data_IF_010403855247
#
_entry.id   IF_010403855247
#
_cell.length_a   1.000
_cell.length_b   1.000
_cell.length_c   1.000
_cell.angle_alpha   90.00
_cell.angle_beta   90.00
_cell.angle_gamma   90.00
#
_symmetry.space_group_name_H-M   'P 1'
#
loop_
_entity.id
_entity.type
_entity.pdbx_description
1 polymer ?
#
# COMPACT_ATOMS: atom_id res chain seq x y z
N UNK A 1 -22.93 -8.89 -22.26
CA UNK A 1 -22.44 -8.01 -23.09
C UNK A 1 -21.85 -7.41 -21.64
N UNK A 2 -22.07 -7.29 -20.56
CA UNK A 2 -21.26 -6.57 -19.80
C UNK A 2 -20.78 -6.91 -19.22
N UNK A 3 -20.64 -8.69 -18.45
CA UNK A 3 -19.74 -9.00 -18.19
C UNK A 3 -18.09 -9.65 -19.07
N UNK A 4 -18.52 -9.54 -20.65
CA UNK A 4 -17.28 -9.51 -21.02
C UNK A 4 -16.12 -8.24 -21.27
N UNK A 5 -16.73 -6.91 -21.58
CA UNK A 5 -16.63 -5.91 -21.23
C UNK A 5 -15.14 -5.60 -19.91
N UNK A 6 -16.20 -6.34 -18.41
CA UNK A 6 -15.65 -5.75 -17.36
C UNK A 6 -14.58 -6.43 -17.32
N UNK A 7 -14.31 -8.06 -17.98
CA UNK A 7 -13.06 -8.96 -17.87
C UNK A 7 -12.20 -8.23 -18.97
N UNK A 8 -12.39 -7.95 -20.27
CA UNK A 8 -11.30 -6.85 -20.69
C UNK A 8 -10.78 -5.93 -19.79
N UNK A 9 -11.56 -5.02 -18.87
CA UNK A 9 -10.97 -4.00 -18.34
C UNK A 9 -10.11 -4.63 -17.40
N UNK A 10 -10.14 -5.62 -16.78
CA UNK A 10 -9.86 -6.39 -15.53
C UNK A 10 -8.40 -6.57 -16.43
N UNK A 11 -8.14 -7.34 -17.70
CA UNK A 11 -7.23 -7.51 -17.99
C UNK A 11 -5.92 -6.44 -18.44
N UNK A 12 -6.67 -5.64 -19.13
CA UNK A 12 -6.23 -4.26 -19.56
C UNK A 12 -5.65 -3.73 -17.91
N UNK A 13 -6.14 -3.30 -17.03
CA UNK A 13 -5.34 -2.81 -15.78
C UNK A 13 -4.17 -4.01 -15.18
N UNK A 14 -4.40 -5.68 -15.70
CA UNK A 14 -3.12 -6.25 -14.98
C UNK A 14 -2.30 -5.77 -16.02
N UNK A 15 -2.72 -5.84 -17.32
CA UNK A 15 -1.38 -5.80 -18.01
C UNK A 15 -0.56 -4.24 -17.67
N UNK A 16 -1.69 -3.16 -17.78
CA UNK A 16 -0.47 -1.77 -17.83
C UNK A 16 0.09 -2.09 -16.29
N UNK A 17 -0.41 -2.46 -14.84
CA UNK A 17 -0.41 -2.37 -14.03
C UNK A 17 1.24 -3.26 -13.85
N UNK A 18 1.27 -4.66 -14.27
CA UNK A 18 2.78 -5.28 -14.52
C UNK A 18 3.61 -4.67 -15.74
N UNK A 19 3.59 -3.96 -16.75
CA UNK A 19 4.69 -3.53 -17.40
C UNK A 19 4.92 -2.11 -16.86
N UNK A 20 3.85 -1.68 -16.16
CA UNK A 20 4.85 -0.29 -15.31
C UNK A 20 5.54 -0.69 -14.54
N UNK A 21 5.26 -1.72 -13.30
CA UNK A 21 5.80 -1.95 -12.27
C UNK A 21 7.58 -3.05 -13.20
N UNK A 22 7.06 -3.97 -13.89
CA UNK A 22 8.07 -4.29 -14.89
C UNK A 22 9.69 -3.15 -15.21
N UNK A 23 8.74 -2.30 -16.15
CA UNK A 23 9.94 -1.17 -15.94
C UNK A 23 10.49 -0.30 -15.28
N UNK A 24 9.60 -0.36 -14.37
CA UNK A 24 10.33 0.46 -13.56
C UNK A 24 11.67 -0.48 -12.15
N UNK A 25 11.23 -1.75 -11.83
CA UNK A 25 12.20 -2.61 -11.85
C UNK A 25 13.29 -2.84 -12.32
N UNK A 26 13.39 -2.95 -13.93
CA UNK A 26 14.23 -2.60 -15.01
C UNK A 26 15.30 -1.90 -14.87
N UNK A 27 14.67 -0.45 -14.69
CA UNK A 27 15.75 1.02 -14.59
C UNK A 27 16.46 0.88 -13.34
N UNK A 28 15.38 0.20 -11.92
CA UNK A 28 16.47 0.16 -11.03
C UNK A 28 17.52 -0.95 -11.09
N UNK A 29 17.35 -1.98 -11.72
CA UNK A 29 18.47 -2.81 -11.94
C UNK A 29 19.65 -2.83 -12.55
N UNK A 30 19.04 -1.69 -13.61
CA UNK A 30 20.18 -1.31 -14.88
C UNK A 30 20.95 -0.19 -14.08
N UNK A 31 20.55 0.42 -13.23
CA UNK A 31 21.33 1.67 -11.97
C UNK A 31 22.01 0.44 -11.14
N UNK A 32 21.81 0.02 -10.86
CA UNK A 32 22.70 -1.63 -9.68
C UNK A 32 23.65 -2.21 -10.32
N UNK A 33 23.22 -1.54 -11.80
CA UNK A 33 25.01 -2.04 -12.61
C UNK A 33 24.55 -3.27 -12.81
N UNK A 34 23.20 -4.07 -13.30
CA UNK A 34 23.31 -5.22 -13.47
C UNK A 34 22.85 -4.78 -15.57
N UNK A 35 23.31 -5.46 -16.35
CA UNK A 35 22.88 -5.16 -17.78
C UNK A 35 21.80 -5.97 -17.87
N UNK A 36 20.50 -5.58 -17.66
CA UNK A 36 18.76 -5.79 -18.61
C UNK A 36 19.20 -5.11 -20.08
N UNK A 37 18.25 -6.55 -20.34
CA UNK A 37 17.78 -6.09 -22.00
C UNK A 37 16.65 -5.68 -21.96
N UNK A 38 16.47 -3.94 -21.81
CA UNK A 38 14.88 -3.65 -21.91
C UNK A 38 13.96 -4.49 -22.59
N UNK A 39 12.95 -4.69 -22.10
CA UNK A 39 11.53 -5.22 -22.28
C UNK A 39 10.37 -4.68 -22.35
N UNK A 40 10.59 -3.41 -21.31
CA UNK A 40 9.58 -2.61 -21.67
C UNK A 40 10.11 -1.26 -21.57
N UNK A 41 9.94 -0.71 -22.55
CA UNK A 41 10.00 0.65 -23.14
C UNK A 41 8.65 1.63 -22.92
N UNK A 42 8.81 3.07 -22.52
CA UNK A 42 7.92 4.19 -22.26
C UNK A 42 6.79 3.84 -22.83
N UNK A 43 7.18 3.96 -24.38
CA UNK A 43 5.79 3.77 -25.17
C UNK A 43 4.81 2.73 -25.01
N UNK A 44 5.49 1.58 -24.62
CA UNK A 44 4.35 0.64 -24.07
C UNK A 44 3.68 0.67 -22.86
N UNK A 45 3.94 1.50 -22.16
CA UNK A 45 3.64 1.89 -20.58
C UNK A 45 2.28 2.62 -21.59
N UNK A 46 2.75 3.96 -22.27
CA UNK A 46 2.04 4.66 -23.01
C UNK A 46 0.79 3.85 -23.31
N UNK A 47 0.88 3.39 -24.08
CA UNK A 47 0.30 2.51 -24.55
C UNK A 47 -1.01 1.75 -23.98
N UNK A 48 -0.23 0.93 -23.09
CA UNK A 48 -1.06 0.31 -22.38
C UNK A 48 -2.22 1.14 -21.57
N UNK A 49 -1.53 2.24 -20.77
CA UNK A 49 -2.60 3.20 -20.43
C UNK A 49 -3.46 3.62 -21.21
N UNK A 50 -3.20 4.17 -22.07
CA UNK A 50 -4.28 4.67 -23.57
C UNK A 50 -5.31 3.65 -23.85
N UNK A 51 -5.08 2.50 -23.76
CA UNK A 51 -5.78 1.20 -24.06
C UNK A 51 -6.60 1.03 -22.69
N UNK A 52 -6.43 1.34 -21.73
CA UNK A 52 -6.84 1.44 -19.80
C UNK A 52 -7.71 2.08 -20.24
N UNK A 53 -7.45 3.88 -20.63
CA UNK A 53 -8.84 4.60 -19.94
C UNK A 53 -9.38 4.29 -21.50
N UNK A 54 -9.16 4.58 -22.62
CA UNK A 54 -10.46 4.65 -23.55
C UNK A 54 -11.61 4.47 -22.79
N UNK A 55 -11.79 3.12 -22.36
CA UNK A 55 -13.31 2.62 -22.34
C UNK A 55 -13.91 3.95 -21.29
N UNK A 56 -12.77 5.17 -20.59
CA UNK A 56 -13.34 6.00 -19.37
C UNK A 56 -13.51 6.97 -20.27
N UNK A 57 -13.66 7.44 -21.04
CA UNK A 57 -12.71 8.73 -22.29
C UNK A 57 -14.33 9.69 -22.30
N UNK A 58 -15.42 9.31 -23.03
CA UNK A 58 -16.54 9.32 -22.95
C UNK A 58 -17.25 9.88 -21.79
N UNK A 59 -17.07 8.87 -20.78
CA UNK A 59 -18.23 8.84 -19.64
C UNK A 59 -17.78 9.86 -18.31
N UNK A 60 -16.31 10.54 -18.30
CA UNK A 60 -15.45 11.12 -17.60
C UNK A 60 -15.00 12.20 -18.19
N UNK A 61 -15.15 12.24 -19.66
CA UNK A 61 -14.27 13.46 -20.59
C UNK A 61 -13.20 13.81 -20.41
N UNK A 62 -12.21 12.75 -20.38
CA UNK A 62 -10.73 12.21 -19.80
C UNK A 62 -10.01 12.15 -21.16
N UNK A 63 -8.87 12.68 -21.36
CA UNK A 63 -8.29 12.69 -22.97
C UNK A 63 -7.08 11.40 -22.52
N UNK A 64 -7.50 10.02 -23.17
CA UNK A 64 -6.58 8.79 -22.78
C UNK A 64 -4.86 9.46 -22.78
N UNK A 65 -4.57 9.70 -24.64
CA UNK A 65 -3.25 10.04 -25.08
C UNK A 65 -2.48 11.02 -24.30
N UNK A 66 -3.28 12.40 -23.92
CA UNK A 66 -3.23 13.13 -23.18
C UNK A 66 -2.27 13.01 -21.56
N UNK A 67 -3.57 12.37 -21.06
CA UNK A 67 -3.20 12.14 -19.51
C UNK A 67 -1.37 10.64 -19.61
N UNK A 68 -1.60 10.01 -20.91
CA UNK A 68 -0.98 8.86 -20.85
C UNK A 68 0.20 9.20 -21.02
N UNK A 69 0.71 10.54 -21.81
CA UNK A 69 2.06 11.17 -22.25
C UNK A 69 2.07 12.06 -20.73
N UNK A 70 1.15 12.40 -20.20
CA UNK A 70 1.86 13.26 -18.76
C UNK A 70 1.92 12.62 -17.68
N UNK A 71 1.67 11.10 -17.82
CA UNK A 71 2.29 10.30 -16.56
C UNK A 71 3.82 9.45 -16.86
N UNK A 72 3.75 9.31 -18.05
CA UNK A 72 5.27 8.96 -18.32
C UNK A 72 6.01 9.97 -18.36
N UNK A 73 5.78 11.19 -18.74
CA UNK A 73 7.26 11.88 -19.09
C UNK A 73 7.10 12.54 -17.79
N UNK A 74 6.31 13.20 -16.80
CA UNK A 74 6.25 14.03 -15.76
C UNK A 74 6.31 13.40 -14.64
N UNK A 75 5.74 11.94 -14.13
CA UNK A 75 5.38 11.27 -13.35
C UNK A 75 5.83 10.50 -13.05
N UNK A 76 6.40 9.06 -14.32
CA UNK A 76 7.13 8.17 -13.90
C UNK A 76 8.62 8.32 -13.85
N UNK A 77 9.35 9.65 -14.24
CA UNK A 77 10.68 9.69 -13.54
C UNK A 77 10.74 10.01 -12.15
N UNK A 78 10.00 10.73 -11.43
CA UNK A 78 9.83 11.08 -10.25
C UNK A 78 9.47 9.52 -9.71
N UNK A 79 8.13 8.95 -9.76
CA UNK A 79 8.09 7.48 -9.52
C UNK A 79 9.07 6.28 -8.94
N UNK A 80 10.25 6.33 -10.61
CA UNK A 80 11.26 5.70 -10.27
C UNK A 80 12.54 5.97 -9.49
N UNK A 81 12.70 7.13 -9.18
CA UNK A 81 13.60 7.57 -8.18
C UNK A 81 13.04 8.03 -7.01
N UNK A 82 12.16 7.67 -6.46
CA UNK A 82 11.28 7.56 -5.32
C UNK A 82 11.04 6.06 -4.81
N UNK A 83 11.05 5.25 -5.71
CA UNK A 83 11.04 3.38 -5.81
C UNK A 83 12.61 3.21 -5.73
N UNK A 84 13.06 4.11 -6.14
CA UNK A 84 15.48 3.52 -5.98
C UNK A 84 15.38 3.99 -4.55
N UNK A 85 14.98 4.47 -3.87
CA UNK A 85 14.94 5.13 -2.44
C UNK A 85 14.50 4.19 -1.77
N UNK A 86 13.29 4.02 -1.78
CA UNK A 86 12.67 2.45 -1.17
C UNK A 86 13.35 1.11 -1.30
N UNK A 87 13.70 0.98 -2.38
CA UNK A 87 14.75 -0.42 -3.00
C UNK A 87 15.89 0.05 -1.67
N UNK A 88 16.91 0.82 -1.43
CA UNK A 88 17.77 1.35 -1.11
C UNK A 88 17.63 0.99 0.23
N UNK A 89 16.44 1.00 0.65
CA UNK A 89 15.99 1.07 2.30
C UNK A 89 15.91 -0.50 2.84
N UNK A 90 15.59 -1.40 1.57
CA UNK A 90 15.51 -2.99 1.95
C UNK A 90 17.14 -3.63 2.19
N UNK A 91 17.79 -2.89 1.44
CA UNK A 91 19.29 -3.49 1.81
C UNK A 91 19.77 -3.23 3.09
N UNK A 92 19.70 -2.18 3.88
CA UNK A 92 19.67 -1.77 4.98
C UNK A 92 18.87 -2.43 6.40
N UNK A 93 17.55 -2.20 5.92
CA UNK A 93 16.79 -2.42 7.21
C UNK A 93 16.40 -4.26 7.03
N UNK A 94 16.81 -5.00 5.84
CA UNK A 94 16.67 -6.38 5.77
C UNK A 94 17.96 -7.02 6.11
N UNK A 95 17.94 -7.51 7.10
CA UNK A 95 19.33 -8.58 7.27
C UNK A 95 19.89 -10.21 6.83
N UNK A 96 18.54 -10.83 5.81
CA UNK A 96 18.32 -11.42 5.33
C UNK A 96 18.68 -11.33 3.79
N UNK A 97 18.43 -10.14 3.07
CA UNK A 97 19.19 -10.11 1.76
C UNK A 97 20.13 -10.22 1.32
N UNK A 98 20.47 -10.98 0.32
CA UNK A 98 21.52 -11.07 -0.50
C UNK A 98 22.03 -9.98 -1.20
N UNK A 99 20.86 -9.39 -1.98
CA UNK A 99 21.25 -8.65 -2.95
C UNK A 99 20.26 -7.77 -3.33
N UNK A 100 20.08 -6.79 -4.43
CA UNK A 100 18.84 -5.83 -4.73
C UNK A 100 18.15 -6.56 -5.39
N UNK A 101 18.25 -7.83 -6.31
CA UNK A 101 17.15 -8.68 -6.91
C UNK A 101 16.71 -9.29 -6.58
N UNK A 102 16.35 -9.77 -5.11
CA UNK A 102 15.76 -10.14 -4.68
C UNK A 102 14.43 -9.66 -3.81
N UNK A 103 14.69 -8.14 -3.86
CA UNK A 103 13.79 -7.09 -3.51
C UNK A 103 12.81 -6.98 -4.41
N UNK A 104 13.38 -6.85 -5.83
CA UNK A 104 12.69 -6.44 -6.97
C UNK A 104 11.77 -7.99 -7.37
N UNK A 105 12.77 -8.99 -7.20
CA UNK A 105 11.61 -10.32 -7.55
C UNK A 105 10.77 -11.58 -6.74
N UNK A 106 11.24 -10.78 -5.46
CA UNK A 106 10.69 -11.41 -4.18
C UNK A 106 9.63 -10.89 -2.98
N UNK A 107 9.83 -9.04 -2.68
CA UNK A 107 9.70 -8.93 -1.93
C UNK A 107 7.80 -8.40 -2.41
N UNK A 108 7.26 -8.38 -1.59
CA UNK A 108 5.80 -8.30 -2.06
C UNK A 108 5.60 -6.84 -1.36
N UNK A 109 6.09 -6.46 -0.33
CA UNK A 109 6.37 -5.11 0.20
C UNK A 109 6.36 -4.07 -1.00
N UNK A 110 8.00 -4.25 -1.44
CA UNK A 110 8.06 -3.42 -2.19
C UNK A 110 7.03 -3.37 -3.38
N UNK A 111 7.17 -4.29 -4.12
CA UNK A 111 5.83 -4.64 -5.15
C UNK A 111 4.74 -3.77 -4.96
N UNK A 112 4.19 -3.69 -3.47
CA UNK A 112 2.89 -2.84 -3.10
C UNK A 112 3.58 -1.30 -3.52
N UNK A 113 4.21 -1.02 -2.60
CA UNK A 113 4.82 0.31 -3.13
C UNK A 113 5.06 0.73 -3.87
N UNK A 114 5.58 0.11 -5.23
CA UNK A 114 6.00 0.39 -6.79
C UNK A 114 4.35 0.90 -7.20
N UNK A 115 3.35 -0.30 -7.00
CA UNK A 115 1.64 -0.17 -7.51
C UNK A 115 1.62 1.07 -6.85
N UNK A 116 1.40 1.33 -5.56
CA UNK A 116 1.04 2.74 -5.08
C UNK A 116 1.32 4.15 -5.17
N UNK A 117 2.54 4.02 -6.10
CA UNK A 117 3.35 5.32 -6.38
C UNK A 117 2.48 5.75 -7.50
N UNK A 118 2.54 4.64 -8.31
CA UNK A 118 1.35 4.09 -9.85
C UNK A 118 0.58 5.17 -9.84
N UNK A 119 -0.46 4.48 -8.77
CA UNK A 119 -1.29 4.70 -8.38
C UNK A 119 -1.57 6.37 -7.82
N UNK A 120 -0.75 6.66 -7.28
CA UNK A 120 -0.55 8.38 -6.51
C UNK A 120 -0.78 8.77 -7.27
N UNK A 121 0.18 8.60 -8.26
CA UNK A 121 0.69 9.55 -9.87
C UNK A 121 -0.44 10.03 -10.58
N UNK A 122 -1.16 8.90 -10.83
CA UNK A 122 -2.88 8.67 -11.91
C UNK A 122 -3.63 9.57 -10.59
N UNK A 123 -3.98 9.28 -9.52
CA UNK A 123 -4.84 9.95 -8.78
C UNK A 123 -4.37 11.74 -8.52
N UNK A 124 -3.46 11.98 -8.79
CA UNK A 124 -2.95 13.34 -9.07
C UNK A 124 -3.29 14.02 -10.22
N UNK A 125 -3.19 13.15 -11.47
CA UNK A 125 -4.13 13.23 -13.35
C UNK A 125 -4.90 13.09 -12.83
N UNK A 126 -6.10 13.49 -11.71
CA UNK A 126 -7.44 12.89 -11.69
C UNK A 126 -8.08 12.12 -12.51
N UNK A 127 -7.25 11.05 -12.85
CA UNK A 127 -7.77 9.60 -13.44
C UNK A 127 -9.11 9.14 -12.44
N UNK A 128 -9.91 8.83 -13.00
CA UNK A 128 -11.31 8.26 -12.33
C UNK A 128 -11.05 6.89 -12.09
N UNK A 129 -11.36 6.28 -11.26
CA UNK A 129 -11.89 4.81 -10.54
C UNK A 129 -10.24 3.81 -10.90
N UNK A 130 -9.24 4.37 -11.55
CA UNK A 130 -8.16 3.23 -12.18
C UNK A 130 -6.83 3.29 -10.93
N UNK A 131 -6.91 4.62 -10.34
CA UNK A 131 -5.90 4.52 -8.86
C UNK A 131 -6.31 3.67 -7.95
N UNK A 132 -8.14 3.33 -7.76
CA UNK A 132 -8.02 2.06 -6.62
C UNK A 132 -8.22 1.26 -7.33
N UNK A 133 -8.27 1.02 -8.76
CA UNK A 133 -8.77 -0.36 -9.12
C UNK A 133 -6.92 -1.01 -8.98
N UNK A 134 -6.32 -0.26 -9.06
CA UNK A 134 -4.43 -0.99 -9.21
C UNK A 134 -4.42 -0.96 -7.71
N UNK A 135 -4.89 -0.20 -6.40
CA UNK A 135 -4.89 -0.46 -4.99
C UNK A 135 -5.31 -1.78 -4.52
N UNK A 136 -6.63 -1.93 -5.69
CA UNK A 136 -7.18 -3.24 -5.24
C UNK A 136 -6.84 -4.77 -6.10
N UNK A 137 -5.37 -4.37 -7.15
CA UNK A 137 -4.68 -5.81 -7.99
C UNK A 137 -3.59 -5.51 -6.81
N UNK A 138 -3.18 -4.60 -6.77
CA UNK A 138 -1.41 -4.91 -5.39
C UNK A 138 -2.28 -5.31 -3.96
N UNK A 139 -3.58 -4.97 -3.50
CA UNK A 139 -3.78 -6.05 -2.11
C UNK A 139 -4.12 -7.38 -2.87
N UNK A 140 -4.91 -7.89 -3.30
CA UNK A 140 -4.87 -9.29 -4.26
C UNK A 140 -3.92 -9.93 -4.29
N UNK A 141 -2.61 -9.25 -4.66
CA UNK A 141 -1.49 -9.76 -5.17
C UNK A 141 -0.40 -10.15 -3.55
N UNK A 142 -0.37 -8.74 -2.96
CA UNK A 142 0.42 -9.33 -1.87
C UNK A 142 0.41 -8.71 -0.44
N UNK A 143 -1.32 -8.81 -0.30
CA UNK A 143 -1.75 -8.57 0.85
C UNK A 143 -2.04 -7.14 1.21
N UNK A 144 -1.29 -6.32 0.73
CA UNK A 144 -0.92 -4.67 1.00
C UNK A 144 -1.83 -4.49 0.30
N UNK A 145 -2.65 -3.48 1.75
CA UNK A 145 -3.54 -2.41 1.09
C UNK A 145 -3.34 -0.91 1.20
N UNK A 146 -2.98 -0.32 0.11
CA UNK A 146 -2.67 0.94 0.25
C UNK A 146 -3.40 2.05 -0.45
N UNK A 147 -4.26 3.14 0.16
CA UNK A 147 -5.06 3.94 -0.22
C UNK A 147 -4.23 4.36 -1.33
N UNK A 148 -4.60 5.05 -2.79
CA UNK A 148 -3.97 5.48 -3.46
C UNK A 148 -3.45 7.05 -2.98
N UNK A 149 -4.63 7.86 -2.14
CA UNK A 149 -4.90 8.69 -1.54
C UNK A 149 -3.95 9.18 -0.63
N UNK A 150 -3.10 7.97 0.17
CA UNK A 150 -2.02 8.52 0.97
C UNK A 150 -0.86 9.53 0.85
N UNK A 151 -0.14 10.05 1.66
CA UNK A 151 1.14 10.46 1.19
C UNK A 151 1.90 10.08 1.62
N UNK A 152 2.90 9.30 0.77
CA UNK A 152 4.44 8.27 1.30
C UNK A 152 5.41 8.94 0.60
N UNK A 153 6.59 9.26 1.33
CA UNK A 153 7.47 9.61 1.06
C UNK A 153 8.51 8.75 0.37
N UNK A 154 9.78 8.90 -0.05
CA UNK A 154 10.60 7.60 -0.02
C UNK A 154 11.34 7.13 1.08
N UNK A 155 11.72 6.22 0.99
CA UNK A 155 12.49 5.38 1.70
C UNK A 155 11.10 4.57 2.63
N UNK A 156 10.18 4.44 2.18
CA UNK A 156 9.07 3.12 2.84
C UNK A 156 9.97 1.64 2.87
N UNK A 157 10.13 0.91 4.17
CA UNK A 157 10.33 -0.19 3.83
C UNK A 157 9.43 -1.12 4.42
N UNK A 158 8.74 -1.81 3.81
CA UNK A 158 7.43 -3.15 3.97
C UNK A 158 8.31 -4.35 4.46
N UNK A 159 8.12 -4.86 5.37
CA UNK A 159 8.63 -6.30 5.84
C UNK A 159 7.31 -7.63 5.71
N UNK A 160 7.41 -8.54 4.82
CA UNK A 160 6.36 -9.70 4.75
C UNK A 160 5.00 -8.86 4.33
N UNK A 161 4.48 -8.06 4.70
CA UNK A 161 3.82 -6.75 4.19
C UNK A 161 2.05 -7.30 4.08
N UNK A 162 1.80 -8.28 4.46
CA UNK A 162 0.47 -9.03 4.39
C UNK A 162 -0.36 -8.25 5.90
N UNK A 163 -1.39 -8.21 5.21
CA UNK A 163 -2.49 -7.49 6.51
C UNK A 163 -2.23 -6.24 6.89
N UNK A 164 -0.83 -5.46 6.10
CA UNK A 164 -1.12 -3.86 5.88
C UNK A 164 -1.96 -3.25 5.33
N UNK A 165 -2.62 -2.04 6.12
CA UNK A 165 -3.76 -1.14 5.79
C UNK A 165 -3.17 0.05 5.73
N UNK A 166 -3.36 1.19 4.71
CA UNK A 166 -3.06 2.32 5.20
C UNK A 166 -4.40 3.41 4.51
N UNK A 167 -5.15 3.79 5.13
CA UNK A 167 -6.01 4.62 5.06
C UNK A 167 -5.89 5.73 4.19
N UNK A 168 -6.88 7.02 3.30
CA UNK A 168 -6.55 7.48 2.19
C UNK A 168 -5.94 9.16 2.42
N UNK A 169 -5.97 9.44 4.05
CA UNK A 169 -5.09 10.69 4.72
C UNK A 169 -3.97 10.32 5.65
N UNK A 170 -3.63 9.32 5.54
CA UNK A 170 -2.50 8.35 6.03
C UNK A 170 -1.13 9.67 5.62
N UNK A 171 -0.52 10.17 6.49
CA UNK A 171 0.65 10.65 6.22
C UNK A 171 2.37 10.05 6.72
N UNK A 172 3.34 9.80 5.81
CA UNK A 172 3.94 8.76 6.13
C UNK A 172 5.58 9.58 5.88
N UNK A 173 5.87 10.36 5.69
CA UNK A 173 7.47 10.90 6.15
C UNK A 173 8.86 9.80 5.91
N UNK A 174 9.50 10.13 5.24
CA UNK A 174 10.52 9.53 4.89
C UNK A 174 11.11 8.24 6.03
N UNK A 175 11.98 7.22 5.44
CA UNK A 175 12.52 5.96 6.49
C UNK A 175 11.70 5.57 7.40
N UNK A 176 10.06 5.25 7.09
CA UNK A 176 9.40 4.41 7.76
C UNK A 176 9.63 2.77 7.25
N UNK A 177 9.84 2.18 9.11
CA UNK A 177 9.78 0.98 8.58
C UNK A 177 8.12 0.34 9.17
N UNK A 178 7.36 -0.22 8.31
CA UNK A 178 6.12 -1.01 8.57
C UNK A 178 6.30 -2.70 8.63
N UNK A 179 6.24 -3.47 9.49
CA UNK A 179 5.96 -4.91 9.40
C UNK A 179 4.40 -5.32 9.24
N UNK A 180 4.29 -6.38 8.62
CA UNK A 180 2.93 -7.09 8.36
C UNK A 180 1.96 -7.27 9.52
N UNK A 181 0.50 -6.69 8.99
CA UNK A 181 -0.53 -6.47 10.39
C UNK A 181 -0.99 -5.24 10.55
N UNK A 182 0.57 -4.43 10.25
CA UNK A 182 0.23 -2.72 10.30
C UNK A 182 -0.94 -1.98 10.09
N UNK A 183 -1.48 -1.53 10.82
CA UNK A 183 -3.05 -0.79 10.11
C UNK A 183 -3.17 0.64 10.86
N UNK A 184 -2.79 1.88 9.81
CA UNK A 184 -2.91 3.42 9.64
C UNK A 184 -4.34 3.61 9.45
N UNK A 185 -5.32 3.17 10.11
CA UNK A 185 -6.63 3.48 10.43
C UNK A 185 -7.51 5.09 10.84
N UNK A 186 -8.83 4.51 10.82
CA UNK A 186 -9.29 5.86 11.84
C UNK A 186 -9.83 5.44 13.39
N UNK A 187 -10.39 6.39 14.07
CA UNK A 187 -10.50 6.23 15.03
C UNK A 187 -12.24 5.91 15.32
N UNK A 188 -12.87 6.25 14.82
CA UNK A 188 -14.66 6.80 14.12
C UNK A 188 -14.74 5.87 12.68
N UNK A 189 -16.40 5.33 12.81
CA UNK A 189 -17.10 5.28 11.81
C UNK A 189 -16.97 6.42 10.99
N UNK A 190 -16.86 6.49 9.26
CA UNK A 190 -16.84 7.41 8.69
C UNK A 190 -18.55 8.35 8.95
N UNK A 191 -18.34 9.60 9.47
CA UNK A 191 -19.97 10.17 9.64
C UNK A 191 -20.60 9.91 7.85
N UNK A 192 -21.79 9.92 8.00
CA UNK A 192 -22.31 9.83 6.89
C UNK A 192 -22.55 11.27 6.09
N UNK A 193 -22.30 11.24 4.66
CA UNK A 193 -21.65 12.26 4.03
C UNK A 193 -23.30 12.81 3.84
N UNK A 194 -23.92 13.87 5.15
CA UNK A 194 -24.72 14.84 5.43
C UNK A 194 -24.65 16.33 5.29
N UNK A 195 -23.20 16.62 5.23
CA UNK A 195 -23.08 18.19 5.07
C UNK A 195 -22.61 17.93 3.62
N UNK A 196 -23.65 18.66 2.75
CA UNK A 196 -23.22 18.81 1.30
C UNK A 196 -22.36 20.03 0.94
N UNK A 197 -20.90 20.68 1.91
CA UNK A 197 -20.08 22.19 1.98
C UNK A 197 -19.20 21.86 2.27
N UNK A 198 -18.53 20.52 2.39
CA UNK A 198 -16.78 20.77 1.71
C UNK A 198 -16.67 19.43 1.11
N UNK A 199 -16.03 19.76 -0.17
CA UNK A 199 -15.63 18.71 -1.19
C UNK A 199 -13.98 17.77 -0.63
N UNK A 200 -13.34 18.72 0.30
CA UNK A 200 -12.51 18.06 0.86
C UNK A 200 -12.31 16.94 1.99
N UNK A 201 -11.82 15.90 1.69
CA UNK A 201 -11.72 14.84 2.45
C UNK A 201 -11.43 14.91 3.83
N UNK A 202 -11.84 15.24 5.06
CA UNK A 202 -11.18 15.67 6.21
C UNK A 202 -9.94 14.63 6.73
N UNK A 203 -9.21 15.17 7.27
CA UNK A 203 -7.33 14.44 7.56
C UNK A 203 -8.30 13.42 9.00
N UNK A 204 -8.22 12.14 8.85
CA UNK A 204 -8.71 10.82 9.36
C UNK A 204 -7.43 9.78 10.02
N UNK A 205 -6.65 9.67 9.21
CA UNK A 205 -5.83 8.75 9.62
C UNK A 205 -4.36 9.67 10.16
N UNK A 206 -3.00 8.47 10.61
CA UNK A 206 -2.32 8.92 11.45
C UNK A 206 -1.02 9.57 10.47
N UNK A 207 -0.09 10.17 10.68
CA UNK A 207 0.97 10.99 10.50
C UNK A 207 1.98 10.20 11.19
N UNK A 208 2.65 9.91 10.48
CA UNK A 208 3.90 8.72 10.95
C UNK A 208 5.02 9.67 10.71
N UNK A 209 6.03 10.20 11.25
CA UNK A 209 7.17 10.71 11.14
C UNK A 209 8.33 10.06 10.64
N UNK A 210 9.34 10.51 10.20
CA UNK A 210 10.93 10.32 9.54
C UNK A 210 10.97 8.86 10.38
N UNK A 211 11.62 7.76 10.20
CA UNK A 211 12.61 7.28 11.08
C UNK A 211 11.57 6.22 12.16
N UNK A 212 10.25 6.39 11.82
CA UNK A 212 9.37 5.29 12.92
C UNK A 212 9.26 3.67 12.46
N UNK A 213 9.67 2.96 13.58
CA UNK A 213 9.29 1.79 12.84
C UNK A 213 7.99 1.46 13.67
N UNK A 214 7.12 0.72 12.95
CA UNK A 214 5.72 0.38 13.36
C UNK A 214 6.06 -1.42 13.44
N UNK A 215 5.96 -2.25 14.68
CA UNK A 215 6.14 -3.61 14.65
C UNK A 215 4.72 -4.15 14.00
N UNK A 216 4.75 -5.78 13.84
CA UNK A 216 4.03 -6.63 13.54
C UNK A 216 2.39 -6.50 14.57
N UNK A 217 1.26 -6.24 13.86
CA UNK A 217 -0.15 -5.82 13.74
C UNK A 217 -0.18 -4.82 14.97
N UNK A 218 0.66 -3.99 14.67
CA UNK A 218 0.41 -2.19 15.38
C UNK A 218 -0.79 -2.03 14.81
N UNK A 219 -1.68 -1.05 15.89
CA UNK A 219 -2.93 0.08 15.07
C UNK A 219 -2.66 0.92 15.39
N UNK A 220 -2.64 1.97 14.46
CA UNK A 220 -2.40 3.42 14.86
C UNK A 220 -3.49 4.08 14.15
N UNK A 221 -4.79 4.59 15.18
CA UNK A 221 -5.68 5.05 15.04
C UNK A 221 -6.05 6.50 14.95
N UNK A 222 -6.65 6.94 14.22
CA UNK A 222 -7.67 8.71 14.08
C UNK A 222 -6.32 9.40 13.29
N UNK A 223 -6.82 10.72 13.79
CA UNK A 223 -5.53 12.37 13.48
C UNK A 223 -4.64 12.58 14.27
N UNK A 224 -3.59 11.42 14.41
CA UNK A 224 -2.53 11.07 15.68
C UNK A 224 -0.96 11.64 15.02
N UNK A 225 -0.65 11.86 15.71
CA UNK A 225 0.90 12.33 14.98
C UNK A 225 1.91 10.84 16.02
N UNK A 226 2.92 9.94 14.98
CA UNK A 226 3.89 9.13 15.37
C UNK A 226 4.87 10.13 15.38
N UNK A 227 5.53 10.38 16.68
CA UNK A 227 6.77 11.60 16.30
C UNK A 227 8.53 10.82 15.76
N UNK A 228 8.98 11.65 15.16
CA UNK A 228 9.80 10.59 14.52
C UNK A 228 11.42 10.34 15.24
N UNK A 229 11.58 8.92 14.87
CA UNK A 229 12.80 8.08 15.78
C UNK A 229 11.78 7.69 16.96
N UNK A 230 10.65 7.40 16.70
CA UNK A 230 9.71 6.57 17.27
C UNK A 230 9.56 4.73 17.29
N UNK A 231 9.39 4.65 17.96
CA UNK A 231 9.35 2.52 17.79
C UNK A 231 8.07 2.67 19.00
N UNK A 232 6.89 1.74 17.81
CA UNK A 232 5.73 1.23 18.28
C UNK A 232 5.66 -0.56 17.77
N UNK A 233 5.73 -1.16 19.14
CA UNK A 233 5.69 -2.51 19.53
C UNK A 233 4.78 -3.21 18.81
N UNK A 234 5.24 -4.95 18.49
CA UNK A 234 4.01 -5.29 17.90
C UNK A 234 3.07 -5.53 18.77
N UNK A 235 1.59 -5.51 18.42
CA UNK A 235 0.08 -5.88 18.65
C UNK A 235 -0.05 -4.13 19.61
N UNK A 236 0.60 -3.17 19.42
CA UNK A 236 0.42 -2.21 20.17
C UNK A 236 -0.50 -1.37 19.86
N UNK A 237 -1.61 -0.73 20.66
CA UNK A 237 -2.64 -0.13 19.97
C UNK A 237 -2.79 1.47 20.31
N UNK A 238 -2.55 2.20 19.33
CA UNK A 238 -2.08 3.73 19.87
C UNK A 238 -3.42 4.40 18.71
N UNK A 239 -3.99 5.15 20.10
CA UNK A 239 -4.85 7.04 19.68
C UNK A 239 -5.12 7.70 19.81
N UNK A 240 -3.76 7.85 20.25
CA UNK A 240 -3.05 9.57 20.79
C UNK A 240 -1.30 10.29 20.41
N UNK A 241 -1.42 10.89 20.05
CA UNK A 241 0.00 11.50 20.00
C UNK A 241 1.30 11.05 20.37
N UNK A 242 2.16 10.35 20.02
CA UNK A 242 3.72 9.59 20.73
C UNK A 242 4.71 10.69 20.49
N UNK A 243 5.34 11.40 21.19
CA UNK A 243 6.30 12.11 21.36
C UNK A 243 7.91 11.83 20.20
N UNK A 244 8.89 12.55 19.86
CA UNK A 244 9.97 11.68 19.13
C UNK A 244 10.33 10.98 20.36
N UNK A 245 11.38 9.91 19.14
CA UNK A 245 12.18 9.19 19.92
C UNK A 245 11.58 8.44 21.07
N UNK A 246 10.06 7.52 21.45
CA UNK A 246 9.74 7.28 22.33
C UNK A 246 9.56 5.70 21.44
N UNK A 247 8.94 4.83 22.60
CA UNK A 247 8.80 3.44 22.57
C UNK A 247 7.89 3.04 23.43
N UNK A 248 6.64 2.85 22.12
CA UNK A 248 5.23 2.35 22.59
C UNK A 248 5.34 1.11 22.96
N UNK A 249 4.88 0.44 23.62
CA UNK A 249 5.20 -1.45 23.75
C UNK A 249 3.55 -1.88 23.54
N UNK A 250 3.16 -2.80 23.16
CA UNK A 250 2.08 -3.83 23.28
C UNK A 250 2.13 -3.99 24.42
N UNK A 251 0.38 -4.18 25.00
CA UNK A 251 -0.12 -4.58 26.49
C UNK A 251 0.62 -6.22 26.12
N UNK A 252 1.62 -6.41 27.03
CA UNK A 252 1.80 -7.79 27.64
C UNK A 252 0.61 -8.19 28.38
N UNK A 253 -0.53 -9.49 28.11
CA UNK A 253 -1.18 -10.19 28.67
C UNK A 253 -0.81 -10.50 30.04
N UNK A 254 -0.68 -9.94 31.11
CA UNK A 254 -0.87 -10.19 32.07
C UNK A 254 -1.22 -12.19 32.45
N UNK A 255 -0.70 -12.55 32.69
CA UNK A 255 -1.60 -14.02 33.19
C UNK A 255 -2.08 -14.28 34.18
N UNK A 256 -3.35 -13.76 33.98
CA UNK A 256 -4.40 -13.89 35.18
C UNK A 256 -4.52 -15.04 35.51
N UNK A 257 -3.88 -15.85 36.17
CA UNK A 257 -4.43 -17.11 36.85
C UNK A 257 -5.98 -17.83 36.17
N UNK A 258 -6.24 -18.68 35.33
CA UNK A 258 -7.61 -18.27 35.19
C UNK A 258 -8.65 -19.37 36.34
N UNK A 259 -9.13 -18.09 37.29
CA UNK A 259 -10.36 -18.16 38.08
C UNK A 259 -10.27 -19.94 37.47
N UNK A 260 -10.45 -21.31 38.37
CA UNK A 260 -10.73 -22.53 37.90
C UNK A 260 -12.14 -22.40 37.33
N UNK A 261 -11.99 -22.38 36.13
CA UNK A 261 -13.54 -22.21 35.26
C UNK A 261 -14.71 -23.66 35.34
N UNK A 262 -15.67 -23.35 36.22
CA UNK A 262 -16.13 -25.06 36.63
C UNK A 262 -16.42 -25.91 35.07
N UNK A 263 -15.92 -27.08 35.04
CA UNK A 263 -16.03 -27.73 33.94
C UNK A 263 -17.20 -27.61 33.20
N UNK A 264 -16.73 -27.37 31.99
CA UNK A 264 -17.61 -27.23 30.76
C UNK A 264 -18.96 -28.04 30.70
N UNK A 265 -20.04 -27.90 30.47
CA UNK A 265 -21.13 -29.28 30.29
C UNK A 265 -20.50 -30.18 29.12
N UNK A 266 -20.73 -31.19 29.28
CA UNK A 266 -20.54 -32.36 28.36
C UNK A 266 -21.23 -32.06 27.39
N UNK A 267 -20.47 -32.33 26.07
CA UNK A 267 -20.54 -32.02 25.01
C UNK A 267 -22.16 -32.83 24.44
N UNK A 268 -22.92 -32.42 23.74
CA UNK A 268 -24.00 -33.61 23.76
C UNK A 268 -23.49 -34.79 22.72
N UNK A 269 -23.90 -35.81 22.34
CA UNK A 269 -22.95 -36.94 22.08
C UNK A 269 -23.67 -36.56 20.23
N UNK A 270 -22.00 -37.12 19.30
CA UNK A 270 -22.50 -36.48 18.47
C UNK A 270 -23.81 -37.49 17.41
N UNK A 271 -24.35 -36.18 16.89
CA UNK A 271 -25.36 -36.89 15.84
C UNK A 271 -24.89 -38.01 14.87
N UNK A 272 -25.33 -38.80 14.74
CA UNK A 272 -25.21 -39.49 13.71
C UNK A 272 -26.28 -39.46 12.66
N UNK A 273 -25.43 -38.77 11.69
CA UNK A 273 -25.47 -38.70 10.03
C UNK A 273 -25.85 -40.48 9.32
N UNK A 274 -27.15 -41.10 9.60
CA UNK A 274 -27.48 -41.93 8.90
C UNK A 274 -27.52 -40.94 6.95
N UNK A 275 -26.67 -41.82 6.60
CA UNK A 275 -26.38 -41.90 4.96
C UNK A 275 -28.03 -43.04 4.52
#
# INVERSE_FOLDING_TARGET
>A
MIVRKFMAHKERLEVFVERTVNLIMQRLSEQAGHKVRCVYPNDMVEEALVELLEPLAERYSIQPEAIAREFVNDYLPGISIACQVDAERYQTEDPALENLDEVFYASNGFWATVAYRIANGLLKLEVPIIPRAISAVAHSRTGVDIHPGATIEAGLFIDHGTGIAIGCTAVIHANVNLYNGVVLGTRSKPRKKTDEASATIKKRHPTIESNVSLYTNAFVGGDVVIGAGSTVGAYAFVCHDVSPDSVVLGKTSNEKQAATMAPAPALPAPIEYMI
#
